data_IF_680114781154
#
_entry.id   IF_680114781154
#
_cell.length_a   1.000
_cell.length_b   1.000
_cell.length_c   1.000
_cell.angle_alpha   90.00
_cell.angle_beta   90.00
_cell.angle_gamma   90.00
#
_symmetry.space_group_name_H-M   'P 1'
#
loop_
_entity.id
_entity.type
_entity.pdbx_description
1 polymer ?
#
# COMPACT_ATOMS: atom_id res chain seq x y z
N UNK A 1 -15.60 22.91 10.33
CA UNK A 1 -14.02 22.91 10.61
C UNK A 1 -13.59 21.26 11.15
N UNK A 2 -14.07 20.71 12.22
CA UNK A 2 -13.65 19.84 12.54
C UNK A 2 -14.67 18.82 12.02
N UNK A 3 -15.58 18.65 11.16
CA UNK A 3 -16.56 17.62 10.57
C UNK A 3 -15.53 17.54 9.13
N UNK A 4 -15.13 18.69 9.00
CA UNK A 4 -15.03 19.41 7.13
C UNK A 4 -13.62 17.84 7.05
N UNK A 5 -12.47 17.94 7.48
CA UNK A 5 -11.35 16.90 7.93
C UNK A 5 -11.92 15.70 8.17
N UNK A 6 -12.89 15.46 9.09
CA UNK A 6 -13.03 14.17 8.62
C UNK A 6 -13.66 13.89 7.34
N UNK A 7 -14.27 14.24 6.64
CA UNK A 7 -15.24 14.00 5.52
C UNK A 7 -13.93 14.13 4.37
N UNK A 8 -13.10 15.18 4.73
CA UNK A 8 -11.75 14.49 3.80
C UNK A 8 -11.04 13.69 3.79
N UNK A 9 -10.72 13.24 4.90
CA UNK A 9 -10.04 11.90 5.53
C UNK A 9 -10.82 10.94 5.04
N UNK A 10 -12.19 10.56 5.12
CA UNK A 10 -12.90 9.82 4.82
C UNK A 10 -13.10 9.31 3.15
N UNK A 11 -12.96 10.53 2.45
CA UNK A 11 -12.53 10.79 0.51
C UNK A 11 -11.48 10.11 0.21
N UNK A 12 -10.38 10.72 0.88
CA UNK A 12 -9.01 9.92 0.93
C UNK A 12 -9.07 8.63 1.01
N UNK A 13 -9.27 8.62 1.96
CA UNK A 13 -9.43 6.83 1.98
C UNK A 13 -10.23 5.60 1.49
N UNK A 14 -11.56 6.33 0.81
CA UNK A 14 -12.12 5.73 -0.11
C UNK A 14 -11.15 5.85 -1.44
N UNK A 15 -10.58 6.81 -1.58
CA UNK A 15 -9.55 6.79 -2.36
C UNK A 15 -8.49 5.78 -3.15
N UNK A 16 -7.84 5.65 -1.71
CA UNK A 16 -6.86 4.67 -1.30
C UNK A 16 -7.58 3.03 -1.74
N UNK A 17 -8.80 2.99 -0.54
CA UNK A 17 -9.53 1.73 -1.36
C UNK A 17 -9.56 1.75 -2.74
N UNK A 18 -10.09 2.54 -3.12
CA UNK A 18 -9.99 2.34 -5.06
C UNK A 18 -9.10 1.65 -5.92
N UNK A 19 -8.12 2.87 -5.40
CA UNK A 19 -6.91 2.32 -5.97
C UNK A 19 -6.28 0.82 -6.29
N UNK A 20 -6.58 0.04 -4.49
CA UNK A 20 -5.89 -0.93 -3.73
C UNK A 20 -6.80 -2.02 -5.01
N UNK A 21 -8.20 -1.48 -5.11
CA UNK A 21 -9.35 -2.67 -5.25
C UNK A 21 -8.70 -3.14 -6.63
N UNK A 22 -9.06 -1.42 -7.28
CA UNK A 22 -8.14 -1.57 -9.14
C UNK A 22 -6.85 -2.91 -9.01
N UNK A 23 -6.05 -2.50 -8.62
CA UNK A 23 -5.02 -3.80 -8.13
C UNK A 23 -5.10 -4.69 -8.03
N UNK A 24 -6.43 -5.08 -7.29
CA UNK A 24 -6.64 -6.79 -6.73
C UNK A 24 -6.84 -7.26 -8.04
N UNK A 25 -7.75 -6.67 -8.79
CA UNK A 25 -8.54 -7.37 -9.92
C UNK A 25 -7.30 -8.15 -11.02
N UNK A 26 -6.68 -7.58 -11.21
CA UNK A 26 -5.74 -7.49 -12.48
C UNK A 26 -4.90 -9.41 -11.84
N UNK A 27 -4.26 -9.29 -10.58
CA UNK A 27 -4.02 -10.62 -10.52
C UNK A 27 -5.24 -11.87 -10.82
N UNK A 28 -6.05 -11.81 -10.22
CA UNK A 28 -7.44 -12.08 -10.39
C UNK A 28 -7.56 -13.25 -11.60
N UNK A 29 -7.82 -11.90 -12.21
CA UNK A 29 -8.01 -11.73 -13.97
C UNK A 29 -7.26 -12.61 -14.48
N UNK A 30 -5.79 -12.83 -14.14
CA UNK A 30 -4.41 -13.71 -15.03
C UNK A 30 -4.75 -14.94 -14.16
N UNK A 31 -5.21 -15.07 -12.86
CA UNK A 31 -4.80 -16.45 -12.15
C UNK A 31 -5.79 -17.49 -12.92
N UNK A 32 -5.02 -18.95 -12.96
CA UNK A 32 -6.61 -20.03 -13.33
C UNK A 32 -7.10 -20.40 -12.28
N UNK A 33 -8.63 -20.68 -12.20
CA UNK A 33 -9.00 -21.63 -11.06
C UNK A 33 -9.07 -22.74 -11.17
N UNK A 34 -8.66 -23.28 -12.40
CA UNK A 34 -9.02 -24.80 -12.82
C UNK A 34 -7.03 -25.55 -11.96
N UNK A 35 -6.27 -24.32 -12.29
CA UNK A 35 -5.01 -25.10 -12.01
C UNK A 35 -4.47 -24.00 -11.01
N UNK A 36 -2.77 -24.45 -10.90
CA UNK A 36 -2.21 -23.34 -9.92
C UNK A 36 -1.34 -22.30 -10.37
N UNK A 37 -1.54 -22.42 -11.82
CA UNK A 37 -0.37 -21.67 -12.78
C UNK A 37 -1.28 -20.78 -12.90
N UNK A 38 -0.78 -19.58 -14.05
CA UNK A 38 -1.48 -18.59 -14.78
C UNK A 38 -2.53 -19.12 -15.49
N UNK A 39 -3.58 -18.64 -15.62
CA UNK A 39 -4.94 -18.41 -17.20
C UNK A 39 -4.02 -18.90 -18.51
N UNK A 40 -3.20 -18.49 -18.72
CA UNK A 40 -2.68 -18.71 -20.12
C UNK A 40 -1.81 -19.80 -20.38
N UNK A 41 -1.02 -19.97 -19.41
CA UNK A 41 -0.11 -21.28 -18.88
C UNK A 41 -1.07 -22.73 -18.85
N UNK A 42 -2.55 -22.07 -18.14
CA UNK A 42 -3.43 -23.42 -18.41
C UNK A 42 -4.41 -24.17 -19.39
N UNK A 43 -4.22 -22.67 -20.31
CA UNK A 43 -5.23 -22.74 -21.84
C UNK A 43 -4.23 -23.30 -22.60
N UNK A 44 -2.91 -23.04 -22.37
CA UNK A 44 -1.80 -23.69 -23.53
C UNK A 44 -1.82 -25.23 -22.95
N UNK A 45 -1.99 -25.31 -22.19
CA UNK A 45 -1.66 -27.01 -21.50
C UNK A 45 -2.87 -27.67 -22.32
N UNK A 46 -4.18 -27.07 -21.85
CA UNK A 46 -5.64 -27.58 -22.09
C UNK A 46 -5.58 -27.40 -24.00
N UNK A 47 -4.82 -26.78 -24.40
CA UNK A 47 -5.25 -26.88 -25.77
C UNK A 47 -4.95 -27.86 -26.69
N UNK A 48 -3.39 -27.87 -25.85
CA UNK A 48 -2.79 -29.15 -26.68
C UNK A 48 -3.41 -30.63 -26.29
N UNK A 49 -3.30 -30.97 -24.98
CA UNK A 49 -4.02 -32.25 -25.03
C UNK A 49 -5.28 -32.71 -25.38
N UNK A 50 -6.23 -31.23 -25.72
CA UNK A 50 -7.51 -31.80 -26.70
C UNK A 50 -7.21 -31.50 -27.93
N UNK A 51 -5.92 -31.22 -28.73
CA UNK A 51 -5.68 -31.63 -29.65
C UNK A 51 -6.07 -30.25 -30.87
N UNK A 52 -6.24 -29.06 -30.20
CA UNK A 52 -6.95 -28.07 -30.77
C UNK A 52 -6.21 -27.53 -32.19
N UNK A 53 -6.39 -26.90 -33.31
CA UNK A 53 -5.97 -26.72 -34.38
C UNK A 53 -5.12 -25.25 -34.20
N UNK A 54 -4.98 -24.82 -33.45
CA UNK A 54 -4.50 -23.18 -32.45
C UNK A 54 -3.87 -23.37 -31.40
N UNK A 55 -3.68 -24.66 -31.31
CA UNK A 55 -2.65 -24.87 -30.07
C UNK A 55 -0.84 -24.74 -30.02
N UNK A 56 -0.84 -24.81 -31.20
CA UNK A 56 0.61 -24.59 -31.67
C UNK A 56 1.35 -22.96 -31.91
N UNK A 57 0.00 -21.88 -32.32
CA UNK A 57 -0.31 -21.08 -32.87
C UNK A 57 0.04 -19.95 -31.58
N UNK A 58 0.94 -19.63 -31.26
CA UNK A 58 1.18 -18.68 -29.75
C UNK A 58 0.78 -17.02 -30.19
N UNK A 59 0.87 -17.22 -31.27
CA UNK A 59 -0.03 -15.51 -31.51
C UNK A 59 -1.69 -15.51 -31.02
N UNK A 60 -2.02 -16.55 -31.78
CA UNK A 60 -3.74 -17.27 -31.54
C UNK A 60 -3.65 -17.29 -29.60
N UNK A 61 -3.07 -18.11 -29.25
CA UNK A 61 -3.17 -18.49 -28.02
C UNK A 61 -3.14 -16.87 -27.00
N UNK A 62 -1.92 -16.11 -27.32
CA UNK A 62 -1.82 -14.91 -26.81
C UNK A 62 -3.04 -13.97 -26.58
N UNK A 63 -3.59 -13.65 -28.21
CA UNK A 63 -4.79 -13.20 -28.07
C UNK A 63 -5.88 -13.49 -27.72
N UNK A 64 -6.29 -14.92 -27.47
CA UNK A 64 -7.32 -15.17 -26.85
C UNK A 64 -7.36 -15.29 -25.15
N UNK A 65 -5.71 -15.21 -24.64
CA UNK A 65 -5.75 -14.99 -23.28
C UNK A 65 -5.73 -13.44 -23.38
N UNK A 66 -5.10 -12.13 -23.19
CA UNK A 66 -4.87 -10.96 -23.83
C UNK A 66 -6.97 -10.97 -23.75
N UNK A 67 -7.33 -11.25 -24.97
CA UNK A 67 -9.33 -10.97 -24.52
C UNK A 67 -9.85 -11.24 -23.02
N UNK A 68 -9.47 -12.47 -22.83
CA UNK A 68 -10.30 -12.89 -22.06
C UNK A 68 -10.13 -12.71 -20.53
N UNK A 69 -8.84 -11.92 -20.46
CA UNK A 69 -8.22 -11.17 -19.32
C UNK A 69 -9.09 -9.97 -19.15
N UNK A 70 -9.08 -9.08 -20.52
CA UNK A 70 -9.82 -8.18 -20.38
C UNK A 70 -11.71 -8.18 -20.02
N UNK A 71 -11.90 -9.14 -20.57
CA UNK A 71 -13.45 -9.58 -20.81
C UNK A 71 -13.38 -9.92 -18.75
N UNK A 72 -12.76 -10.45 -18.15
CA UNK A 72 -12.81 -10.72 -16.94
C UNK A 72 -12.86 -9.58 -16.02
N UNK A 73 -11.71 -8.80 -16.31
CA UNK A 73 -11.73 -7.08 -15.90
C UNK A 73 -12.75 -6.35 -16.20
N UNK A 74 -13.82 -6.72 -16.89
CA UNK A 74 -14.87 -5.50 -17.36
C UNK A 74 -16.31 -6.43 -16.79
N UNK A 75 -16.01 -7.81 -16.36
CA UNK A 75 -17.00 -8.44 -16.06
C UNK A 75 -17.23 -7.93 -13.94
N UNK A 76 -15.66 -8.01 -13.60
CA UNK A 76 -15.76 -7.49 -12.28
C UNK A 76 -16.00 -5.69 -12.10
N UNK A 77 -16.00 -5.09 -13.40
CA UNK A 77 -16.55 -3.77 -12.94
C UNK A 77 -17.80 -3.56 -12.95
N UNK A 78 -18.70 -4.22 -14.01
CA UNK A 78 -20.19 -4.74 -14.00
C UNK A 78 -20.11 -5.35 -12.60
N UNK A 79 -20.07 -6.20 -12.20
CA UNK A 79 -20.28 -6.69 -10.71
C UNK A 79 -20.34 -5.65 -9.78
N UNK A 80 -19.50 -4.85 -9.53
CA UNK A 80 -18.81 -3.60 -8.74
C UNK A 80 -20.29 -2.69 -8.90
N UNK A 81 -20.64 -2.11 -10.09
CA UNK A 81 -21.79 -1.44 -10.26
C UNK A 81 -22.92 -1.59 -9.84
N UNK A 82 -23.35 -2.99 -10.42
CA UNK A 82 -24.63 -3.91 -10.13
C UNK A 82 -24.75 -3.69 -8.24
N UNK A 83 -23.47 -4.23 -7.69
CA UNK A 83 -23.34 -4.05 -6.47
C UNK A 83 -23.61 -2.54 -5.32
N UNK A 84 -23.32 -1.79 -6.45
CA UNK A 84 -23.05 -0.77 -5.76
C UNK A 84 -24.38 0.53 -5.93
N UNK A 85 -25.54 -0.23 -6.74
CA UNK A 85 -26.62 0.63 -7.53
C UNK A 85 -27.33 1.40 -6.38
N UNK A 86 -27.46 0.45 -4.93
CA UNK A 86 -27.77 1.32 -4.01
C UNK A 86 -27.63 2.19 -3.28
N UNK A 87 -26.68 2.38 -3.10
CA UNK A 87 -25.79 3.10 -2.62
C UNK A 87 -25.14 4.77 -3.70
N UNK A 88 -25.54 5.77 -3.64
CA UNK A 88 -25.38 6.69 -4.59
C UNK A 88 -23.94 7.34 -3.75
N UNK A 89 -23.34 6.72 -2.68
CA UNK A 89 -21.14 6.86 -1.97
C UNK A 89 -20.71 5.95 -2.75
N UNK A 90 -21.36 4.56 -2.22
CA UNK A 90 -20.35 3.46 -3.22
C UNK A 90 -20.36 3.45 -4.50
N UNK A 91 -21.67 3.95 -5.55
CA UNK A 91 -21.70 4.01 -7.02
C UNK A 91 -20.50 5.31 -7.18
N UNK A 92 -20.58 6.06 -6.97
CA UNK A 92 -19.49 7.42 -6.97
C UNK A 92 -17.78 6.68 -6.60
N UNK A 93 -17.84 6.44 -5.47
CA UNK A 93 -16.56 5.58 -5.07
C UNK A 93 -15.70 5.01 -6.49
N UNK A 94 -16.80 4.15 -6.59
CA UNK A 94 -16.33 2.81 -7.67
C UNK A 94 -16.29 3.58 -9.77
N UNK A 95 -17.18 4.51 -9.31
CA UNK A 95 -16.84 5.24 -10.99
C UNK A 95 -15.65 5.89 -11.16
N UNK A 96 -15.20 6.82 -10.27
CA UNK A 96 -13.76 7.12 -10.44
C UNK A 96 -12.48 6.13 -10.01
N UNK A 97 -12.87 5.15 -9.72
CA UNK A 97 -11.60 3.69 -9.66
C UNK A 97 -11.60 3.05 -10.68
N UNK A 98 -12.98 2.54 -10.82
CA UNK A 98 -13.01 1.01 -11.60
C UNK A 98 -12.28 1.49 -13.05
N UNK A 99 -12.69 2.68 -13.45
CA UNK A 99 -11.38 2.68 -14.87
C UNK A 99 -10.36 2.54 -14.24
N UNK A 100 -10.36 1.16 -14.81
CA UNK A 100 -8.65 0.46 -13.99
C UNK A 100 -7.94 1.05 -15.40
N UNK A 101 -6.64 1.79 -14.89
CA UNK A 101 -5.77 1.90 -16.07
C UNK A 101 -5.10 1.70 -16.37
N UNK A 102 -4.98 -0.17 -16.03
CA UNK A 102 -4.71 -1.10 -17.20
C UNK A 102 -5.47 -1.37 -18.30
N UNK A 103 -6.73 -1.36 -18.02
CA UNK A 103 -8.25 -1.54 -19.00
C UNK A 103 -8.27 -0.36 -19.61
N UNK A 104 -7.45 1.00 -20.17
CA UNK A 104 -7.51 1.35 -20.78
C UNK A 104 -6.30 1.33 -22.28
N UNK A 105 -5.54 0.25 -21.49
CA UNK A 105 -4.32 -0.38 -22.24
C UNK A 105 -4.92 -1.60 -23.29
N UNK A 106 -5.56 -1.89 -22.30
CA UNK A 106 -6.54 -3.46 -22.65
C UNK A 106 -7.78 -3.77 -23.37
N UNK A 107 -8.72 -2.47 -22.65
CA UNK A 107 -9.94 -1.96 -23.65
C UNK A 107 -9.61 -2.30 -25.09
N UNK A 108 -8.51 -1.53 -25.59
CA UNK A 108 -8.70 -1.58 -27.03
C UNK A 108 -8.35 -3.22 -27.85
N UNK A 109 -8.35 -4.06 -26.88
CA UNK A 109 -7.59 -5.62 -27.01
C UNK A 109 -8.57 -6.40 -27.02
N UNK A 110 -10.17 -6.25 -27.14
CA UNK A 110 -11.67 -6.77 -26.56
C UNK A 110 -12.37 -5.67 -26.61
N UNK A 111 -12.83 -5.69 -27.98
CA UNK A 111 -14.00 -4.55 -28.59
C UNK A 111 -14.91 -4.89 -27.63
N UNK A 112 -15.21 -6.18 -27.44
CA UNK A 112 -16.89 -6.72 -27.48
C UNK A 112 -16.73 -7.07 -26.12
N UNK A 113 -16.00 -6.94 -24.90
CA UNK A 113 -15.34 -6.89 -23.79
C UNK A 113 -17.24 -6.83 -22.96
N UNK A 114 -17.27 -5.51 -23.39
CA UNK A 114 -18.49 -4.78 -21.97
C UNK A 114 -19.74 -5.73 -22.63
N UNK A 115 -19.82 -5.34 -23.98
CA UNK A 115 -21.31 -6.72 -24.04
C UNK A 115 -21.01 -7.86 -23.92
N UNK A 116 -19.68 -8.69 -23.59
CA UNK A 116 -19.52 -9.95 -22.97
C UNK A 116 -20.16 -10.18 -21.43
N UNK A 117 -19.38 -9.03 -21.14
CA UNK A 117 -19.65 -9.00 -19.29
C UNK A 117 -21.48 -8.52 -19.13
N UNK A 118 -22.17 -8.21 -20.05
CA UNK A 118 -23.67 -7.79 -19.99
C UNK A 118 -24.29 -8.62 -19.74
N UNK A 119 -23.66 -9.94 -20.54
CA UNK A 119 -24.68 -11.53 -20.61
C UNK A 119 -24.55 -11.95 -19.58
N UNK A 120 -23.51 -11.36 -18.24
CA UNK A 120 -23.75 -12.10 -16.84
C UNK A 120 -24.89 -11.25 -15.87
N UNK A 121 -25.93 -11.74 -15.80
CA UNK A 121 -27.53 -11.30 -14.97
C UNK A 121 -26.73 -10.41 -13.47
N UNK A 122 -25.32 -10.53 -13.17
CA UNK A 122 -25.19 -10.18 -11.91
C UNK A 122 -24.53 -11.02 -11.08
N UNK A 123 -23.89 -10.48 -9.34
CA UNK A 123 -22.82 -10.84 -9.27
C UNK A 123 -22.91 -12.52 -8.89
N UNK A 124 -24.12 -12.80 -8.31
CA UNK A 124 -24.48 -14.42 -8.28
C UNK A 124 -25.13 -15.15 -9.07
N UNK A 125 -24.85 -14.81 -10.43
CA UNK A 125 -25.52 -15.63 -11.36
C UNK A 125 -24.94 -16.11 -12.53
N UNK A 126 -24.00 -17.21 -12.85
CA UNK A 126 -22.87 -17.88 -13.45
C UNK A 126 -24.09 -18.47 -14.33
N UNK A 127 -24.18 -18.40 -15.23
CA UNK A 127 -24.38 -19.48 -16.42
C UNK A 127 -23.45 -19.76 -17.51
N UNK A 128 -23.37 -21.13 -18.01
CA UNK A 128 -22.85 -21.67 -18.97
C UNK A 128 -23.10 -21.21 -20.64
N UNK A 129 -23.88 -20.75 -20.70
CA UNK A 129 -24.78 -20.04 -21.78
C UNK A 129 -24.52 -18.65 -22.36
N UNK A 130 -23.55 -17.81 -21.37
CA UNK A 130 -23.29 -17.10 -21.05
C UNK A 130 -21.58 -17.07 -21.81
N UNK A 131 -21.48 -18.40 -21.70
CA UNK A 131 -19.45 -18.74 -21.04
C UNK A 131 -19.74 -18.39 -23.09
N UNK A 132 -20.59 -19.28 -23.85
CA UNK A 132 -20.70 -19.71 -24.79
C UNK A 132 -20.90 -18.11 -25.86
N UNK A 133 -21.83 -17.71 -25.55
CA UNK A 133 -21.84 -16.34 -25.78
C UNK A 133 -21.13 -15.84 -26.39
N UNK A 134 -20.28 -15.49 -24.74
CA UNK A 134 -18.89 -14.88 -24.66
C UNK A 134 -17.80 -15.15 -25.98
N UNK A 135 -17.80 -16.50 -25.95
CA UNK A 135 -16.47 -17.42 -26.84
C UNK A 135 -17.21 -17.01 -28.37
N UNK A 136 -18.38 -16.57 -28.70
CA UNK A 136 -18.62 -16.22 -30.04
C UNK A 136 -18.53 -15.08 -30.37
N UNK A 137 -18.29 -13.95 -29.35
CA UNK A 137 -17.51 -12.94 -29.51
C UNK A 137 -16.50 -12.71 -29.52
N UNK A 138 -15.53 -13.23 -28.89
CA UNK A 138 -14.26 -13.80 -28.70
C UNK A 138 -13.79 -14.25 -30.53
N UNK A 139 -14.41 -15.52 -30.65
CA UNK A 139 -13.91 -16.07 -32.11
C UNK A 139 -14.07 -14.67 -32.91
N UNK A 140 -15.26 -14.49 -33.33
CA UNK A 140 -15.15 -13.02 -34.12
C UNK A 140 -13.78 -12.11 -34.12
N UNK A 141 -13.32 -12.21 -33.23
CA UNK A 141 -12.29 -10.85 -33.37
C UNK A 141 -10.99 -11.76 -33.27
N UNK A 142 -10.49 -12.72 -32.84
CA UNK A 142 -9.38 -13.71 -33.43
C UNK A 142 -9.57 -14.28 -34.26
N UNK A 143 -10.87 -14.48 -34.85
CA UNK A 143 -10.16 -15.30 -36.17
C UNK A 143 -10.66 -16.80 -36.01
N UNK A 144 -10.51 -17.79 -35.20
CA UNK A 144 -10.27 -18.74 -34.72
C UNK A 144 -11.39 -19.35 -33.95
N UNK A 145 -11.87 -20.48 -34.05
CA UNK A 145 -13.23 -21.01 -33.39
C UNK A 145 -12.72 -21.24 -31.99
N UNK A 146 -12.91 -20.10 -30.40
CA UNK A 146 -13.17 -21.08 -29.66
C UNK A 146 -14.18 -21.70 -28.58
N UNK A 147 -15.68 -21.80 -29.75
CA UNK A 147 -16.41 -23.05 -29.35
C UNK A 147 -15.82 -24.00 -28.66
N UNK A 148 -15.00 -25.05 -28.92
CA UNK A 148 -14.38 -26.30 -28.67
C UNK A 148 -13.38 -26.07 -26.54
N UNK A 149 -13.64 -24.57 -26.90
CA UNK A 149 -12.80 -24.64 -25.68
C UNK A 149 -13.80 -24.19 -24.68
N UNK A 150 -15.02 -24.47 -24.91
CA UNK A 150 -16.15 -23.92 -23.48
C UNK A 150 -15.92 -24.65 -22.38
N UNK A 151 -15.43 -25.88 -22.37
CA UNK A 151 -15.41 -26.92 -21.43
C UNK A 151 -14.57 -26.53 -20.38
N UNK A 152 -12.85 -25.66 -20.81
CA UNK A 152 -12.09 -24.69 -20.11
C UNK A 152 -12.51 -23.62 -19.95
N UNK A 153 -13.30 -22.70 -20.28
CA UNK A 153 -13.14 -20.88 -20.51
C UNK A 153 -14.71 -21.30 -19.28
N UNK A 154 -15.52 -22.12 -18.99
CA UNK A 154 -16.72 -22.14 -17.70
C UNK A 154 -16.27 -22.12 -16.58
N UNK A 155 -15.94 -23.25 -16.44
CA UNK A 155 -15.16 -23.14 -14.53
C UNK A 155 -13.83 -22.14 -14.38
N UNK A 156 -13.42 -22.04 -15.30
CA UNK A 156 -12.49 -20.46 -15.37
C UNK A 156 -13.19 -19.13 -14.90
N UNK A 157 -14.35 -18.84 -15.77
CA UNK A 157 -15.17 -17.52 -15.63
C UNK A 157 -15.80 -18.25 -14.50
N UNK A 158 -16.49 -19.03 -13.60
CA UNK A 158 -17.49 -19.45 -12.64
C UNK A 158 -16.30 -19.32 -11.13
N UNK A 159 -15.01 -19.45 -11.20
CA UNK A 159 -14.09 -19.77 -10.48
C UNK A 159 -13.59 -17.85 -10.39
N UNK A 160 -13.88 -17.33 -11.77
CA UNK A 160 -13.54 -16.07 -11.44
C UNK A 160 -14.47 -14.98 -10.73
N UNK A 161 -15.77 -15.68 -11.08
CA UNK A 161 -16.62 -14.88 -10.44
C UNK A 161 -17.02 -14.74 -9.25
N UNK A 162 -16.65 -15.87 -8.79
CA UNK A 162 -16.82 -16.25 -7.09
C UNK A 162 -15.52 -15.08 -6.75
N UNK A 163 -14.35 -15.24 -7.26
CA UNK A 163 -13.29 -14.84 -6.67
C UNK A 163 -13.33 -12.92 -6.34
N UNK A 164 -13.75 -12.55 -7.51
CA UNK A 164 -14.43 -11.16 -7.79
C UNK A 164 -15.35 -10.89 -6.75
N UNK A 165 -16.51 -11.74 -6.41
CA UNK A 165 -17.53 -11.38 -5.80
C UNK A 165 -16.83 -11.38 -4.06
N UNK A 166 -15.81 -11.89 -3.70
CA UNK A 166 -14.57 -12.10 -2.55
C UNK A 166 -14.19 -10.74 -2.48
N UNK A 167 -13.73 -10.46 -3.65
CA UNK A 167 -12.65 -9.15 -3.60
C UNK A 167 -13.50 -8.10 -3.19
N UNK A 168 -14.95 -7.95 -4.00
CA UNK A 168 -16.22 -6.97 -3.97
C UNK A 168 -16.86 -6.66 -2.53
N UNK A 169 -16.80 -7.74 -1.73
CA UNK A 169 -17.39 -8.01 -0.17
C UNK A 169 -16.65 -7.12 0.60
N UNK A 170 -15.11 -7.33 0.03
CA UNK A 170 -14.30 -7.32 1.24
C UNK A 170 -14.03 -5.46 1.14
N UNK A 171 -13.72 -4.70 0.01
CA UNK A 171 -14.26 -3.28 -0.53
C UNK A 171 -15.24 -2.87 0.02
N UNK A 172 -16.26 -3.05 -0.45
CA UNK A 172 -17.55 -2.18 0.05
C UNK A 172 -17.42 -2.56 1.43
N UNK A 173 -17.57 -3.84 2.26
CA UNK A 173 -17.80 -3.66 3.50
C UNK A 173 -16.55 -2.28 4.18
N UNK A 174 -15.52 -2.37 3.49
CA UNK A 174 -14.42 -1.24 4.06
C UNK A 174 -14.94 -0.14 3.83
N UNK A 175 -15.14 0.52 2.38
CA UNK A 175 -15.77 1.86 1.69
C UNK A 175 -17.23 2.23 2.62
N UNK A 176 -18.09 0.97 2.91
CA UNK A 176 -19.01 1.48 3.89
C UNK A 176 -18.65 2.42 4.96
N UNK A 177 -17.66 2.17 5.43
CA UNK A 177 -17.34 3.14 6.55
C UNK A 177 -16.52 4.22 6.60
N UNK A 178 -16.31 4.62 5.18
CA UNK A 178 -15.90 5.87 4.56
C UNK A 178 -17.15 6.58 4.05
N UNK A 179 -18.58 6.08 3.89
CA UNK A 179 -19.93 6.94 3.48
C UNK A 179 -19.36 8.24 4.49
N UNK A 180 -19.65 9.35 4.01
CA UNK A 180 -19.74 10.62 4.94
C UNK A 180 -20.75 10.56 5.62
N UNK A 181 -22.11 9.84 5.49
CA UNK A 181 -23.52 9.79 5.89
C UNK A 181 -23.38 8.69 6.52
N UNK A 182 -22.45 8.21 7.24
CA UNK A 182 -22.55 6.72 7.81
C UNK A 182 -23.06 6.92 9.48
N UNK A 183 -23.87 6.56 9.71
CA UNK A 183 -24.86 6.72 11.24
C UNK A 183 -23.87 5.33 11.69
N UNK A 184 -23.17 5.20 12.20
CA UNK A 184 -22.35 4.77 13.49
C UNK A 184 -22.81 2.73 13.64
N UNK A 185 -22.03 2.40 12.55
CA UNK A 185 -22.07 0.89 13.53
C UNK A 185 -20.92 0.79 14.38
N UNK A 186 -21.73 0.06 15.72
CA UNK A 186 -20.26 -0.47 16.30
C UNK A 186 -19.81 -1.47 16.03
N UNK A 187 -18.33 -1.69 15.72
CA UNK A 187 -17.92 -2.30 15.33
C UNK A 187 -16.39 -2.23 15.11
N UNK A 188 -15.94 -3.46 14.98
CA UNK A 188 -14.27 -3.36 14.78
C UNK A 188 -13.79 -3.00 13.29
N UNK A 189 -12.75 -2.00 12.62
CA UNK A 189 -12.41 -1.60 11.47
C UNK A 189 -12.27 -3.00 10.97
N UNK A 190 -13.05 -3.01 9.43
CA UNK A 190 -11.96 -3.70 8.67
C UNK A 190 -10.61 -3.87 7.95
N UNK A 191 -10.17 -4.74 8.14
CA UNK A 191 -8.51 -5.21 8.10
C UNK A 191 -7.98 -3.92 6.62
N UNK A 192 -8.57 -4.56 5.89
CA UNK A 192 -8.23 -3.51 4.54
C UNK A 192 -8.54 -1.42 4.67
N UNK A 193 -9.48 -1.37 5.21
CA UNK A 193 -9.87 0.33 6.00
C UNK A 193 -8.69 0.63 6.92
N UNK A 194 -8.34 -0.82 7.79
CA UNK A 194 -6.80 -0.10 8.71
C UNK A 194 -5.56 -0.35 8.14
N UNK A 195 -5.26 -1.13 6.90
CA UNK A 195 -3.82 -0.82 5.72
C UNK A 195 -4.34 0.58 5.58
N UNK A 196 -5.30 0.91 4.94
CA UNK A 196 -5.74 2.34 4.10
C UNK A 196 -5.36 3.13 5.21
N UNK A 197 -5.75 3.03 6.06
CA UNK A 197 -5.20 4.16 7.33
C UNK A 197 -3.66 4.54 7.41
N UNK A 198 -3.15 3.45 7.59
CA UNK A 198 -1.83 3.21 7.67
C UNK A 198 -1.05 4.23 6.36
N UNK A 199 -1.82 3.56 5.19
CA UNK A 199 -1.34 4.02 3.98
C UNK A 199 -1.41 5.58 3.80
N UNK A 200 -2.50 6.30 4.14
CA UNK A 200 -2.59 7.35 4.20
C UNK A 200 -2.36 8.57 5.33
N UNK A 201 -2.04 7.95 6.58
CA UNK A 201 -0.41 8.38 7.38
C UNK A 201 0.53 8.24 6.83
N UNK A 202 1.11 6.97 5.98
CA UNK A 202 2.42 7.36 5.23
C UNK A 202 2.50 8.09 4.18
N UNK A 203 2.01 8.29 2.99
CA UNK A 203 1.62 9.48 2.20
C UNK A 203 1.92 10.81 2.93
N UNK A 204 1.30 11.22 3.72
CA UNK A 204 1.06 12.60 4.47
C UNK A 204 2.50 12.76 5.04
N UNK A 205 3.03 12.01 5.36
CA UNK A 205 4.78 11.60 5.99
C UNK A 205 5.56 11.85 5.01
N UNK A 206 5.43 11.31 4.07
CA UNK A 206 6.27 10.87 2.82
C UNK A 206 7.14 12.29 2.18
N UNK A 207 6.83 13.35 2.19
CA UNK A 207 6.78 14.60 1.71
C UNK A 207 7.88 15.19 3.19
N UNK A 208 7.98 14.57 4.24
CA UNK A 208 9.18 15.04 5.32
C UNK A 208 10.09 14.45 5.45
N UNK A 209 9.93 13.03 4.60
CA UNK A 209 10.86 12.35 4.56
C UNK A 209 11.79 12.61 3.59
N UNK A 210 11.36 13.50 2.84
CA UNK A 210 12.47 14.11 1.43
C UNK A 210 13.03 15.56 1.80
N UNK A 211 12.15 16.01 2.84
CA UNK A 211 12.84 17.44 3.39
C UNK A 211 13.38 17.85 4.79
N UNK A 212 13.10 16.59 5.46
CA UNK A 212 13.70 16.46 6.76
C UNK A 212 14.98 16.32 5.91
N UNK A 213 16.31 17.19 6.60
CA UNK A 213 17.58 16.42 6.73
C UNK A 213 18.32 17.89 7.89
N UNK A 214 19.23 17.65 8.28
CA UNK A 214 19.75 18.48 8.88
C UNK A 214 19.80 19.81 8.78
N UNK A 215 20.73 19.81 7.52
CA UNK A 215 20.49 20.84 6.20
C UNK A 215 18.91 20.77 5.57
N UNK A 216 18.11 21.43 5.27
CA UNK A 216 17.53 22.23 4.20
C UNK A 216 18.02 21.87 2.66
N UNK A 217 18.54 20.37 2.67
CA UNK A 217 19.00 20.29 1.15
C UNK A 217 18.37 18.82 1.15
N UNK A 218 18.22 18.14 0.05
CA UNK A 218 17.46 17.01 -0.50
C UNK A 218 18.58 15.69 0.23
N UNK A 219 17.77 14.62 0.20
CA UNK A 219 19.11 13.66 0.35
C UNK A 219 20.02 13.44 -0.13
N UNK A 220 19.87 12.95 -2.06
CA UNK A 220 20.75 13.33 -2.87
C UNK A 220 21.37 14.00 -3.26
N UNK A 221 20.98 15.78 -2.68
CA UNK A 221 22.08 16.56 -2.83
C UNK A 221 22.80 16.72 -1.85
N UNK A 222 22.94 16.17 -0.39
CA UNK A 222 23.37 15.93 0.96
C UNK A 222 24.53 14.87 0.35
N UNK A 223 23.91 13.60 -0.17
CA UNK A 223 24.92 12.49 -0.09
C UNK A 223 25.93 12.80 -1.31
N UNK A 224 25.62 12.87 -2.26
CA UNK A 224 25.84 13.18 -3.56
C UNK A 224 27.54 14.81 -3.72
N UNK A 225 27.35 15.57 -2.31
CA UNK A 225 28.61 16.39 -1.56
C UNK A 225 29.63 15.80 -0.42
N UNK A 226 28.99 14.60 -0.08
CA UNK A 226 29.84 13.84 0.41
C UNK A 226 30.31 12.60 0.33
N UNK A 227 30.15 12.04 -0.71
CA UNK A 227 31.37 11.05 -1.82
C UNK A 227 31.12 11.07 -2.88
N UNK A 228 32.40 11.13 -4.03
CA UNK A 228 32.51 10.72 -4.74
C UNK A 228 33.27 9.54 -4.68
N UNK A 229 32.40 8.40 -5.19
CA UNK A 229 33.32 7.24 -5.96
C UNK A 229 34.23 7.26 -7.12
N UNK A 230 35.66 6.11 -7.28
CA UNK A 230 36.50 6.41 -7.98
C UNK A 230 35.89 6.62 -9.25
N UNK A 231 34.57 6.38 -9.83
CA UNK A 231 34.01 6.33 -10.43
C UNK A 231 32.78 7.58 -11.02
N UNK A 232 32.84 8.36 -10.07
CA UNK A 232 32.36 9.65 -9.87
C UNK A 232 30.68 9.53 -9.82
N UNK A 233 29.66 8.75 -9.35
CA UNK A 233 28.26 8.32 -9.32
C UNK A 233 28.02 8.55 -7.61
N UNK A 234 27.23 8.80 -7.36
CA UNK A 234 26.41 8.87 -5.93
C UNK A 234 25.71 7.47 -5.62
N UNK A 235 26.29 6.76 -4.75
CA UNK A 235 25.29 5.96 -4.20
C UNK A 235 24.21 5.98 -4.27
N UNK A 236 23.33 5.59 -4.94
CA UNK A 236 22.06 5.83 -4.83
C UNK A 236 21.28 4.36 -4.30
N UNK A 237 21.89 3.73 -4.29
CA UNK A 237 21.25 2.25 -3.60
C UNK A 237 21.33 2.66 -1.84
N UNK A 238 22.53 3.34 -1.46
CA UNK A 238 22.48 3.54 -0.18
C UNK A 238 21.92 4.22 0.05
N UNK A 239 21.44 5.89 -0.76
CA UNK A 239 20.59 6.73 -0.57
C UNK A 239 18.73 6.31 -0.70
N UNK A 240 19.04 5.32 -1.48
CA UNK A 240 17.69 3.99 -1.18
C UNK A 240 17.18 3.65 0.37
N UNK A 241 18.81 2.76 0.36
CA UNK A 241 18.07 1.99 1.36
C UNK A 241 17.97 2.73 2.89
N UNK A 242 18.92 4.27 2.62
CA UNK A 242 18.42 5.00 3.93
C UNK A 242 17.31 5.51 4.02
N UNK A 243 16.45 5.98 2.85
CA UNK A 243 14.97 6.22 2.67
C UNK A 243 14.14 5.27 3.41
N UNK A 244 14.52 3.69 2.76
CA UNK A 244 13.45 2.94 3.66
C UNK A 244 14.06 2.93 5.04
N UNK A 245 15.21 3.03 5.65
CA UNK A 245 15.05 3.24 7.47
C UNK A 245 14.51 4.39 7.62
N UNK A 246 14.35 5.64 7.08
CA UNK A 246 13.53 6.53 6.90
C UNK A 246 12.36 6.10 7.27
N UNK A 247 11.84 5.78 6.47
CA UNK A 247 10.01 5.24 6.46
C UNK A 247 9.68 4.27 7.21
N UNK A 248 10.88 3.57 7.47
CA UNK A 248 10.31 2.62 9.09
C UNK A 248 10.53 3.10 10.75
N UNK A 249 11.30 4.77 10.84
CA UNK A 249 10.90 5.13 11.51
C UNK A 249 9.68 5.32 12.23
N UNK A 250 9.08 6.74 11.42
CA UNK A 250 7.89 6.94 12.15
C UNK A 250 6.61 5.73 11.83
N UNK A 251 6.87 4.74 11.06
CA UNK A 251 5.74 3.60 11.24
C UNK A 251 6.38 2.71 12.47
N UNK A 252 7.23 2.56 12.68
CA UNK A 252 7.63 2.10 13.89
C UNK A 252 7.37 2.38 15.35
N UNK A 253 7.30 4.15 15.32
CA UNK A 253 6.57 4.83 16.79
C UNK A 253 5.22 4.95 16.36
N UNK A 254 4.72 5.49 14.88
CA UNK A 254 3.05 5.19 15.27
C UNK A 254 2.56 3.93 15.49
N UNK A 255 2.61 3.06 14.98
CA UNK A 255 2.64 1.46 15.19
C UNK A 255 2.75 0.96 16.80
N UNK A 256 3.53 1.74 17.56
CA UNK A 256 3.57 1.62 18.78
C UNK A 256 2.60 2.44 19.63
N UNK A 257 2.71 3.59 19.33
CA UNK A 257 1.32 3.96 19.62
C UNK A 257 -0.01 3.88 19.98
N UNK A 258 -0.13 3.50 18.38
CA UNK A 258 -1.49 2.74 18.37
C UNK A 258 -1.40 1.70 19.06
N UNK A 259 -1.01 0.69 19.28
CA UNK A 259 -0.56 -0.56 19.29
C UNK A 259 -0.99 -1.69 18.58
N UNK A 260 -1.05 -0.94 17.26
CA UNK A 260 -1.16 -1.46 15.89
C UNK A 260 0.00 -1.96 15.26
N UNK A 261 0.87 -3.17 15.41
CA UNK A 261 1.93 -3.28 15.07
C UNK A 261 1.63 -4.07 13.75
N UNK A 262 0.53 -4.39 13.24
CA UNK A 262 0.36 -5.07 11.91
C UNK A 262 0.50 -3.95 10.68
N UNK A 263 0.34 -2.47 11.52
CA UNK A 263 0.07 -1.79 10.65
C UNK A 263 1.17 -0.71 10.05
N UNK A 264 2.11 -1.10 10.64
CA UNK A 264 3.95 -0.61 10.07
C UNK A 264 4.21 -0.81 9.06
N UNK A 265 3.98 -1.58 8.26
CA UNK A 265 4.52 -1.79 6.46
C UNK A 265 3.57 -1.29 5.72
N UNK A 266 1.73 -0.86 5.83
CA UNK A 266 1.32 -0.21 5.28
C UNK A 266 1.55 1.01 5.17
N UNK A 267 2.24 1.38 6.69
CA UNK A 267 2.44 3.11 7.02
C UNK A 267 3.67 3.10 5.92
N UNK A 268 4.89 2.60 6.35
CA UNK A 268 6.08 2.76 5.74
C UNK A 268 5.91 2.77 4.21
N UNK A 269 5.00 1.79 3.73
CA UNK A 269 4.73 1.46 1.96
C UNK A 269 3.73 2.28 1.75
N UNK A 270 3.25 3.72 2.57
CA UNK A 270 2.58 4.41 1.94
C UNK A 270 3.48 5.69 1.85
N UNK A 271 4.38 5.96 2.80
CA UNK A 271 5.57 6.57 2.79
C UNK A 271 6.44 6.61 1.78
N UNK A 272 6.68 5.16 1.04
CA UNK A 272 7.52 5.10 -0.13
C UNK A 272 6.59 5.02 -1.11
N UNK A 273 5.21 4.74 -1.59
CA UNK A 273 4.37 5.42 -2.68
C UNK A 273 4.13 7.12 -2.81
N UNK A 274 4.63 7.43 -1.37
CA UNK A 274 4.50 9.19 -1.75
C UNK A 274 5.05 9.89 -2.56
N UNK A 275 3.85 10.75 -3.79
CA UNK A 275 4.85 11.48 -5.05
C UNK A 275 5.91 12.04 -5.16
N UNK A 276 6.90 12.73 -4.00
CA UNK A 276 8.39 13.10 -3.80
C UNK A 276 9.26 11.71 -3.28
N UNK A 277 8.70 10.45 -3.21
CA UNK A 277 9.65 9.44 -3.09
C UNK A 277 9.43 8.76 -4.07
N UNK A 278 8.48 8.64 -5.27
CA UNK A 278 8.11 7.85 -6.03
C UNK A 278 8.14 8.93 -7.07
N UNK A 279 8.57 10.03 -7.52
CA UNK A 279 9.10 10.49 -8.30
C UNK A 279 11.24 10.53 -8.40
N UNK A 280 11.30 10.41 -6.82
CA UNK A 280 12.98 10.38 -6.71
C UNK A 280 13.70 9.06 -7.06
N UNK A 281 12.64 7.99 -7.12
CA UNK A 281 12.94 6.61 -7.32
C UNK A 281 12.82 6.65 -8.98
N UNK A 282 11.85 6.70 -9.48
CA UNK A 282 11.31 7.30 -11.03
C UNK A 282 12.57 7.59 -12.20
N UNK A 283 12.98 8.87 -11.10
CA UNK A 283 14.23 9.37 -12.01
C UNK A 283 15.58 8.54 -11.86
N UNK A 284 15.82 8.33 -10.96
CA UNK A 284 16.97 7.04 -10.38
C UNK A 284 16.99 5.84 -11.22
N UNK A 285 15.91 5.66 -11.40
CA UNK A 285 15.66 3.90 -12.39
C UNK A 285 15.85 4.36 -13.64
N UNK A 286 15.73 5.61 -14.34
CA UNK A 286 15.04 6.32 -15.93
C UNK A 286 16.87 6.64 -15.71
N UNK A 287 17.61 7.29 -15.53
CA UNK A 287 19.06 7.40 -15.13
C UNK A 287 19.84 6.14 -15.32
N UNK A 288 19.68 4.91 -14.60
CA UNK A 288 20.09 3.71 -14.73
C UNK A 288 20.70 3.78 -13.35
N UNK A 289 20.76 4.58 -12.72
CA UNK A 289 21.95 4.67 -11.03
C UNK A 289 21.09 3.92 -9.90
N UNK A 290 19.43 3.48 -10.25
CA UNK A 290 19.09 1.97 -9.39
C UNK A 290 18.13 1.29 -10.07
N UNK A 291 18.66 0.13 -9.88
CA UNK A 291 17.98 -1.09 -11.03
C UNK A 291 17.00 -1.48 -9.91
N UNK A 292 15.57 -1.87 -10.97
CA UNK A 292 14.11 -2.11 -10.41
C UNK A 292 14.72 -3.92 -9.30
N UNK A 293 15.98 -4.20 -9.44
CA UNK A 293 16.08 -5.76 -8.33
C UNK A 293 16.19 -4.98 -7.19
N UNK A 294 16.95 -3.68 -7.02
CA UNK A 294 17.38 -2.90 -5.78
C UNK A 294 16.47 -2.14 -4.87
N UNK A 295 14.96 -1.87 -5.61
CA UNK A 295 13.12 -1.79 -5.32
C UNK A 295 12.90 -2.34 -4.29
N UNK A 296 13.06 -4.09 -4.40
CA UNK A 296 11.99 -4.85 -3.90
C UNK A 296 12.90 -4.84 -2.17
N UNK A 297 12.33 -4.62 -0.87
CA UNK A 297 12.80 -4.24 0.40
C UNK A 297 13.04 -6.22 0.51
N UNK A 298 14.02 -6.14 0.48
CA UNK A 298 14.69 -7.97 0.75
C UNK A 298 14.52 -7.79 2.17
N UNK A 299 13.87 -9.07 3.05
CA UNK A 299 13.57 -9.30 4.21
C UNK A 299 14.55 -9.34 5.07
N UNK A 300 15.95 -9.64 4.64
CA UNK A 300 17.20 -9.25 5.42
C UNK A 300 17.50 -7.32 6.08
N UNK A 301 17.13 -6.72 5.16
CA UNK A 301 17.28 -5.58 4.89
C UNK A 301 16.20 -5.21 6.06
N UNK A 302 14.84 -5.27 5.97
CA UNK A 302 13.86 -5.24 6.92
C UNK A 302 14.35 -5.89 8.85
N UNK A 303 14.87 -6.79 8.46
CA UNK A 303 15.36 -7.42 10.00
C UNK A 303 16.72 -6.17 10.75
N UNK A 304 17.14 -5.85 10.15
CA UNK A 304 18.67 -4.91 10.38
C UNK A 304 17.78 -3.92 10.99
N UNK A 305 16.97 -3.18 9.69
CA UNK A 305 16.02 -1.67 10.24
C UNK A 305 15.74 -2.33 11.98
N UNK A 306 14.81 -3.38 11.40
CA UNK A 306 13.90 -4.05 12.77
C UNK A 306 14.72 -4.30 14.22
N UNK A 307 16.12 -4.37 14.23
CA UNK A 307 17.31 -4.37 15.39
C UNK A 307 17.66 -3.14 16.02
N UNK A 308 17.80 -2.36 14.44
CA UNK A 308 18.05 -1.41 15.33
C UNK A 308 17.14 -0.12 16.26
N UNK A 309 15.74 -0.25 15.34
CA UNK A 309 14.25 0.14 16.09
C UNK A 309 14.18 -0.55 17.59
N UNK A 310 13.84 -1.57 17.42
CA UNK A 310 13.82 -1.81 18.68
C UNK A 310 14.95 -1.79 19.83
N UNK A 311 15.30 -1.06 19.74
CA UNK A 311 16.06 -0.67 20.68
C UNK A 311 15.19 0.64 21.82
N UNK A 312 13.98 0.86 20.55
CA UNK A 312 12.63 2.07 21.54
C UNK A 312 11.80 0.92 21.70
N UNK A 313 11.59 -0.24 21.77
CA UNK A 313 10.62 -1.46 21.71
C UNK A 313 10.50 -1.19 23.79
N UNK A 314 10.27 -0.44 24.62
CA UNK A 314 10.32 -0.73 25.98
C UNK A 314 8.89 -0.61 26.33
N UNK A 315 7.94 -0.10 25.14
CA UNK A 315 6.55 -0.64 25.53
C UNK A 315 6.13 -1.78 25.09
N UNK A 316 5.67 -2.44 26.43
CA UNK A 316 5.75 -4.01 25.84
C UNK A 316 4.11 -3.81 26.04
N UNK A 317 3.27 -4.75 25.06
CA UNK A 317 2.03 -4.63 24.33
C UNK A 317 1.12 -5.14 25.72
N UNK A 318 1.73 -6.27 26.14
CA UNK A 318 1.48 -7.27 27.26
C UNK A 318 1.19 -7.15 28.50
N UNK A 319 1.54 -5.60 28.90
CA UNK A 319 1.12 -4.98 30.34
C UNK A 319 0.87 -3.82 30.14
N UNK A 320 -1.09 -3.55 30.17
CA UNK A 320 -2.00 -2.51 30.38
C UNK A 320 -1.64 -1.81 31.19
N UNK A 321 -1.32 -2.15 32.37
CA UNK A 321 -1.23 -1.15 33.67
C UNK A 321 0.22 -0.39 33.25
N UNK A 322 1.04 -0.68 32.43
CA UNK A 322 1.84 0.25 31.87
C UNK A 322 1.95 1.24 31.41
N UNK A 323 0.55 1.31 30.16
CA UNK A 323 0.09 2.31 29.53
C UNK A 323 -0.43 3.45 29.68
N UNK A 324 -0.88 3.43 30.89
CA UNK A 324 -2.20 4.96 31.77
C UNK A 324 -1.20 5.75 31.78
N UNK A 325 -0.20 5.52 32.75
CA UNK A 325 1.19 6.40 33.11
C UNK A 325 2.18 7.51 32.37
N UNK A 326 2.17 6.86 30.87
CA UNK A 326 3.32 6.66 29.99
C UNK A 326 3.65 7.30 28.89
N UNK A 327 2.42 8.29 28.73
CA UNK A 327 1.98 9.44 27.08
C UNK A 327 3.35 10.63 27.73
N UNK A 328 3.70 11.01 29.06
CA UNK A 328 4.26 12.47 28.91
C UNK A 328 5.58 12.56 28.68
N UNK A 329 6.71 11.37 28.47
CA UNK A 329 8.13 11.32 28.14
C UNK A 329 8.03 10.08 27.01
N UNK A 330 7.09 10.13 25.97
CA UNK A 330 7.69 9.46 24.64
C UNK A 330 8.76 10.05 23.92
N UNK A 331 8.57 11.10 23.80
CA UNK A 331 9.68 12.02 23.08
C UNK A 331 11.00 11.81 24.08
N UNK A 332 11.22 12.06 25.04
CA UNK A 332 11.97 12.60 26.09
C UNK A 332 13.29 11.06 26.53
N UNK A 333 12.40 10.00 26.54
CA UNK A 333 12.67 8.76 26.48
C UNK A 333 13.66 8.36 25.26
N UNK A 334 13.14 8.71 23.65
CA UNK A 334 13.62 8.58 22.86
C UNK A 334 14.79 9.75 22.43
N UNK A 335 14.67 10.82 23.22
CA UNK A 335 15.71 11.76 23.06
C UNK A 335 16.83 11.04 24.15
N UNK A 336 16.65 10.55 25.11
CA UNK A 336 17.97 10.32 26.43
C UNK A 336 18.36 9.19 25.50
N UNK A 337 17.52 7.91 25.02
CA UNK A 337 18.73 6.81 24.29
C UNK A 337 19.44 7.22 23.46
N UNK A 338 18.66 7.81 22.49
CA UNK A 338 19.78 8.44 21.03
C UNK A 338 21.18 9.34 21.48
N UNK A 339 20.92 9.64 22.59
CA UNK A 339 21.83 10.71 23.24
C UNK A 339 23.11 10.03 24.18
N UNK A 340 22.97 8.52 24.35
CA UNK A 340 23.39 7.55 24.93
C UNK A 340 24.52 7.22 24.48
N UNK A 341 25.90 6.76 25.16
CA UNK A 341 27.37 6.37 24.60
C UNK A 341 26.78 5.16 23.44
N UNK A 342 26.09 3.91 23.74
CA UNK A 342 25.76 2.83 22.69
C UNK A 342 25.06 3.45 21.65
N UNK A 343 24.42 4.88 21.09
CA UNK A 343 24.00 4.86 20.08
C UNK A 343 24.90 5.28 18.81
N UNK A 344 26.01 6.05 18.88
CA UNK A 344 27.12 5.87 18.14
C UNK A 344 27.67 4.75 17.21
N UNK A 345 27.85 3.64 17.89
CA UNK A 345 27.83 2.19 17.67
C UNK A 345 26.79 1.47 17.22
N UNK A 346 25.67 1.57 17.10
CA UNK A 346 24.25 0.79 16.76
C UNK A 346 24.04 1.65 15.49
N UNK A 347 24.30 2.83 15.59
CA UNK A 347 23.95 3.49 14.16
C UNK A 347 24.55 3.09 13.20
N UNK A 348 26.23 3.50 13.32
CA UNK A 348 27.09 3.58 12.15
C UNK A 348 26.53 1.44 11.94
N UNK A 349 26.80 0.66 12.85
CA UNK A 349 26.28 -0.41 12.53
C UNK A 349 25.39 -0.55 11.59
N UNK A 350 24.64 0.07 11.84
CA UNK A 350 22.97 0.21 10.64
C UNK A 350 23.61 0.60 9.43
N UNK A 351 24.60 1.83 9.40
CA UNK A 351 25.01 2.56 8.06
C UNK A 351 25.58 1.80 7.07
N UNK A 352 26.37 0.53 8.02
CA UNK A 352 27.76 -0.35 7.38
C UNK A 352 26.95 -1.00 6.47
N UNK A 353 25.62 -1.71 7.07
CA UNK A 353 24.68 -3.01 6.49
C UNK A 353 23.85 -1.67 5.60
N UNK A 354 23.65 -0.75 5.63
CA UNK A 354 22.99 -0.26 4.47
C UNK A 354 24.03 0.12 2.62
N UNK A 355 25.08 0.62 3.50
CA UNK A 355 26.34 0.59 2.57
C UNK A 355 26.64 -0.89 1.91
N UNK A 356 25.94 -1.67 1.81
CA UNK A 356 26.82 -3.33 1.52
C UNK A 356 26.33 -3.19 0.36
N UNK A 357 27.83 -3.05 -1.14
CA UNK A 357 27.32 -3.37 -1.96
C UNK A 357 27.05 -5.14 -2.70
N UNK A 358 27.22 -5.19 -3.87
CA UNK A 358 26.35 -6.20 -4.47
C UNK A 358 26.94 -7.89 -4.35
N UNK A 359 28.25 -7.36 -4.10
CA UNK A 359 29.35 -8.48 -3.86
C UNK A 359 29.37 -8.86 -2.03
N UNK A 360 28.50 -7.96 -1.45
CA UNK A 360 28.29 -8.17 -0.22
C UNK A 360 29.44 -7.11 1.14
N UNK A 361 29.99 -6.65 0.32
CA UNK A 361 31.34 -5.90 0.60
C UNK A 361 31.13 -4.50 1.52
N UNK A 362 31.30 -4.32 2.79
CA UNK A 362 30.76 -3.01 3.49
C UNK A 362 31.75 -1.97 2.98
N UNK A 363 30.98 -0.87 2.60
CA UNK A 363 31.66 0.51 1.83
C UNK A 363 32.70 0.87 3.30
N UNK A 364 33.40 1.52 3.00
CA UNK A 364 34.38 2.43 3.82
C UNK A 364 33.94 3.63 3.80
N UNK A 365 33.48 4.18 5.14
CA UNK A 365 33.10 5.65 5.32
C UNK A 365 34.22 6.29 5.84
N UNK A 366 34.11 7.60 5.27
CA UNK A 366 35.80 8.82 5.82
C UNK A 366 35.08 8.98 7.03
N UNK A 367 35.94 8.92 8.14
CA UNK A 367 35.45 9.39 9.70
C UNK A 367 34.52 10.90 9.74
N UNK A 368 34.56 11.53 8.94
CA UNK A 368 33.75 13.03 8.37
C UNK A 368 32.46 12.52 8.33
N UNK A 369 32.38 11.48 7.36
CA UNK A 369 31.01 10.65 6.91
C UNK A 369 30.25 10.17 7.95
N UNK A 370 31.30 9.38 8.48
CA UNK A 370 30.90 8.42 9.54
C UNK A 370 29.64 9.73 10.84
N UNK A 371 30.73 10.27 11.42
CA UNK A 371 30.51 11.85 12.17
C UNK A 371 29.16 11.95 11.72
N UNK A 372 28.93 12.76 10.77
CA UNK A 372 27.75 13.08 10.12
C UNK A 372 26.55 12.11 10.04
N UNK A 373 26.76 11.06 9.61
CA UNK A 373 25.69 9.92 9.54
C UNK A 373 25.18 9.78 11.01
N UNK A 374 26.05 9.51 11.99
CA UNK A 374 25.11 9.57 13.55
C UNK A 374 24.70 10.35 13.96
N UNK A 375 25.30 11.94 13.80
CA UNK A 375 24.46 13.15 14.35
C UNK A 375 23.02 13.56 13.36
N UNK A 376 23.39 12.95 11.61
CA UNK A 376 22.04 12.97 11.38
C UNK A 376 21.03 11.96 11.79
N UNK A 377 21.15 10.88 11.72
CA UNK A 377 20.21 9.22 12.49
C UNK A 377 19.40 9.95 13.71
N UNK A 378 20.95 10.62 14.81
CA UNK A 378 20.28 10.74 15.35
C UNK A 378 19.31 12.12 15.75
N UNK A 379 19.36 13.14 15.25
CA UNK A 379 18.28 14.41 15.54
C UNK A 379 16.79 14.03 14.45
N UNK A 380 17.32 12.99 13.42
CA UNK A 380 15.84 12.41 12.19
C UNK A 380 15.38 11.72 13.61
N UNK A 381 15.97 10.67 14.06
CA UNK A 381 15.46 9.69 15.15
C UNK A 381 14.39 10.41 16.24
N UNK A 382 15.03 11.49 16.81
CA UNK A 382 14.46 12.62 17.83
C UNK A 382 12.79 13.25 17.51
N UNK A 383 13.70 14.20 15.97
CA UNK A 383 12.60 15.02 15.47
C UNK A 383 10.97 13.90 15.20
N UNK A 384 11.07 13.18 14.67
CA UNK A 384 10.35 12.42 13.69
C UNK A 384 9.63 11.68 15.13
N UNK A 385 9.92 11.34 16.28
CA UNK A 385 9.56 10.89 17.60
C UNK A 385 8.78 12.04 18.28
N UNK A 386 9.28 13.47 18.36
CA UNK A 386 8.57 14.51 18.59
C UNK A 386 7.17 14.76 17.75
N UNK A 387 7.55 14.31 15.88
CA UNK A 387 6.80 14.84 14.99
C UNK A 387 5.36 13.95 15.33
N UNK A 388 6.03 12.40 15.88
CA UNK A 388 4.57 11.10 15.39
C UNK A 388 4.06 11.82 16.70
N UNK A 389 4.67 12.06 18.07
CA UNK A 389 3.82 12.30 19.26
C UNK A 389 3.17 13.65 19.40
N UNK A 390 3.26 15.04 19.18
CA UNK A 390 2.78 16.05 19.07
C UNK A 390 1.17 15.91 17.84
N UNK A 391 1.82 15.31 16.55
CA UNK A 391 0.78 14.54 15.66
C UNK A 391 -0.69 13.64 16.70
N UNK A 392 0.21 13.10 17.77
CA UNK A 392 -1.06 12.09 18.65
C UNK A 392 -1.56 12.90 19.49
N UNK A 393 -1.09 13.81 20.08
CA UNK A 393 -1.29 15.10 20.73
C UNK A 393 -2.63 16.32 20.02
N UNK A 394 -2.14 16.24 18.86
CA UNK A 394 -2.99 17.09 18.36
C UNK A 394 -4.35 16.91 17.36
N UNK A 395 -4.00 15.38 16.90
CA UNK A 395 -5.55 15.02 16.14
C UNK A 395 -4.88 13.63 15.66
N UNK A 396 -4.29 13.21 15.99
CA UNK A 396 -3.67 11.32 15.71
C UNK A 396 -4.27 10.52 16.28
N UNK A 397 -5.86 10.59 16.05
CA UNK A 397 -6.92 9.31 16.63
C UNK A 397 -6.30 7.83 16.26
N UNK A 398 -6.50 7.04 16.87
CA UNK A 398 -6.30 5.86 17.15
C UNK A 398 -7.16 5.35 15.59
N UNK A 399 -6.82 4.90 14.85
CA UNK A 399 -7.49 4.15 14.39
C UNK A 399 -8.96 3.95 14.21
N UNK A 400 -9.13 3.12 15.58
CA UNK A 400 -10.14 3.01 15.76
C UNK A 400 -11.43 4.29 16.20
N UNK A 401 -11.05 5.14 16.29
CA UNK A 401 -11.82 6.66 16.60
C UNK A 401 -11.90 7.13 15.13
N UNK A 402 -12.12 6.63 13.85
CA UNK A 402 -12.45 6.67 12.60
C UNK A 402 -13.63 6.65 12.62
N UNK A 403 -14.67 5.71 13.01
CA UNK A 403 -15.55 5.09 13.44
C UNK A 403 -16.96 6.39 14.42
N UNK A 404 -15.89 6.31 15.48
CA UNK A 404 -17.02 6.92 16.72
C UNK A 404 -16.95 8.66 16.28
N UNK A 405 -16.85 8.69 15.40
CA UNK A 405 -17.30 10.49 14.82
C UNK A 405 -18.81 10.70 15.41
N UNK A 406 -19.61 10.12 15.97
CA UNK A 406 -20.66 10.58 16.63
C UNK A 406 -20.11 11.06 17.80
N UNK A 407 -19.82 12.30 18.46
CA UNK A 407 -20.10 12.71 19.69
C UNK A 407 -21.16 12.22 21.07
N UNK A 408 -21.04 11.22 20.97
CA UNK A 408 -20.96 10.56 22.64
C UNK A 408 -19.97 11.49 22.66
N UNK A 409 -20.35 12.43 23.54
CA UNK A 409 -19.65 13.43 24.75
C UNK A 409 -18.69 12.43 25.48
N UNK A 410 -17.19 12.53 24.57
CA UNK A 410 -16.43 11.47 25.20
C UNK A 410 -16.29 12.63 26.49
N UNK A 411 -15.77 12.37 27.89
CA UNK A 411 -15.68 13.44 28.61
C UNK A 411 -14.17 13.44 28.92
N UNK A 412 -13.92 14.34 28.08
CA UNK A 412 -12.36 14.65 28.05
C UNK A 412 -11.78 15.21 29.85
N UNK A 413 -11.65 14.06 30.20
CA UNK A 413 -11.22 13.74 31.46
C UNK A 413 -9.24 14.07 30.94
N UNK A 414 -8.98 14.85 30.32
CA UNK A 414 -7.56 15.28 30.73
C UNK A 414 -7.10 15.67 31.29
N UNK A 415 -6.67 16.17 32.59
CA UNK A 415 -6.33 17.21 33.88
C UNK A 415 -5.92 18.23 33.58
N UNK A 416 -5.10 18.02 32.00
CA UNK A 416 -5.02 19.39 31.56
C UNK A 416 -5.62 20.42 31.40
N UNK A 417 -6.94 19.93 30.89
CA UNK A 417 -7.94 20.75 30.33
C UNK A 417 -9.04 21.32 31.39
N UNK A 418 -8.70 21.08 32.24
CA UNK A 418 -9.98 20.87 33.84
C UNK A 418 -8.93 22.05 33.97
N UNK A 419 -7.99 22.06 34.45
CA UNK A 419 -7.03 23.44 34.86
C UNK A 419 -7.67 24.65 33.94
N UNK A 420 -7.32 24.54 32.64
CA UNK A 420 -7.88 25.47 31.89
C UNK A 420 -9.22 25.84 31.81
N UNK A 421 -10.34 25.65 31.75
CA UNK A 421 -11.35 26.20 32.02
C UNK A 421 -11.50 27.04 33.80
N UNK A 422 -10.90 26.16 34.80
CA UNK A 422 -10.44 27.08 35.90
C UNK A 422 -9.41 28.53 35.73
N UNK A 423 -8.99 28.71 34.90
CA UNK A 423 -7.94 29.61 34.95
C UNK A 423 -8.92 31.20 33.62
N UNK A 424 -9.61 30.25 32.78
CA UNK A 424 -10.50 30.76 32.10
C UNK A 424 -11.84 31.14 32.50
N UNK A 425 -11.84 31.10 33.00
CA UNK A 425 -13.63 31.55 33.85
C UNK A 425 -14.55 30.98 32.34
N UNK A 426 -14.69 29.44 32.45
CA UNK A 426 -15.25 28.84 31.08
C UNK A 426 -15.97 28.08 31.50
#
# INVERSE_FOLDING_TARGET
MQDDKVVEGKVRLARILGERMEKAFYPAARRSFTSETDVGTAFYAWAKAHELSFAENRHVLNDVIRKYVCFRLQLASKMARDLSAESHFLSSAFEGHLDFDTTRSLMSEFDAAEKAASLFKGPDFFTKSAVLEMLSLMTAEVKESLLPAADFFAPETEGFVHEARRILDLYIESLSFCDPDFRGREGKLPLLLLKAIGTDLGLSQGNRIMESAKTMVPLDEMFSKMQKTEEGLPDTRFIYRYMLFRAYVPAFFASYLWQRRDMRDSIAEGILQSPSVARWVRRRVAAGDLLPEDIPVRQKMYLKIHMFMRQWAFFNPKNTRAYYRYFPDFAMRIADKASGDAFPAAAMKLMRELGKTREGNKRPFSKEMENFLIEETRDYVIQTAHTIYFTYGLSFRKPDDFVVSTLKELPIKHPFLAGIKKIFGL
#
